data_IF_125689972009
#
_entry.id   IF_125689972009
#
_cell.length_a   1.000
_cell.length_b   1.000
_cell.length_c   1.000
_cell.angle_alpha   90.00
_cell.angle_beta   90.00
_cell.angle_gamma   90.00
#
_symmetry.space_group_name_H-M   'P 1'
#
loop_
_entity.id
_entity.type
_entity.pdbx_description
1 polymer ?
#
# COMPACT_ATOMS: atom_id res chain seq x y z
N UNK A 1 25.96 4.54 -3.90
CA UNK A 1 25.30 5.11 -4.97
C UNK A 1 23.96 5.69 -4.61
N UNK A 2 22.91 5.50 -4.37
CA UNK A 2 21.25 5.95 -4.33
C UNK A 2 21.48 6.13 -2.48
N UNK A 3 21.43 5.53 -1.44
CA UNK A 3 22.45 5.93 -0.34
C UNK A 3 23.12 7.14 -0.15
N UNK A 4 24.01 7.23 -1.15
CA UNK A 4 25.13 8.22 -0.23
C UNK A 4 24.61 9.61 -0.92
N UNK A 5 23.68 9.83 -1.97
CA UNK A 5 23.47 11.09 -2.39
C UNK A 5 22.05 11.46 -1.57
N UNK A 6 21.57 10.58 -0.93
CA UNK A 6 20.76 10.98 0.07
C UNK A 6 20.81 10.93 1.25
N UNK A 7 22.35 10.53 2.06
CA UNK A 7 23.03 11.07 2.90
C UNK A 7 23.51 12.15 2.96
N UNK A 8 24.07 12.69 1.87
CA UNK A 8 24.81 14.01 1.34
C UNK A 8 23.61 15.03 1.65
N UNK A 9 22.05 15.05 0.80
CA UNK A 9 20.96 15.82 1.17
C UNK A 9 20.89 16.07 3.05
N UNK A 10 20.71 14.84 3.70
CA UNK A 10 20.54 15.02 4.65
C UNK A 10 21.40 15.88 5.74
N UNK A 11 23.05 15.71 4.98
CA UNK A 11 23.55 16.52 5.52
C UNK A 11 23.48 18.01 5.31
N UNK A 12 22.90 18.12 4.39
CA UNK A 12 23.00 19.99 3.68
C UNK A 12 21.71 19.54 3.55
N UNK A 13 19.94 19.98 4.02
CA UNK A 13 18.83 19.77 3.44
C UNK A 13 18.37 20.78 2.80
N UNK A 14 18.94 21.94 2.84
CA UNK A 14 18.47 23.26 2.09
C UNK A 14 19.00 22.86 0.75
N UNK A 15 20.44 21.84 -0.04
CA UNK A 15 20.13 21.84 -1.33
C UNK A 15 20.56 19.90 -1.64
N UNK A 16 19.19 20.01 -1.95
CA UNK A 16 18.86 18.68 -2.68
C UNK A 16 19.66 18.39 -4.41
N UNK A 17 20.68 17.97 -4.13
CA UNK A 17 21.15 17.61 -5.49
C UNK A 17 20.89 16.65 -6.02
N UNK A 18 20.11 15.98 -5.74
CA UNK A 18 19.29 14.53 -6.55
C UNK A 18 18.57 15.31 -7.77
N UNK A 19 18.79 14.94 -8.98
CA UNK A 19 18.61 15.47 -9.67
C UNK A 19 16.18 14.89 -9.96
N UNK A 20 15.62 16.13 -10.07
CA UNK A 20 14.13 15.74 -9.73
C UNK A 20 14.22 13.95 -10.30
N UNK A 21 14.20 13.55 -11.59
CA UNK A 21 14.03 12.67 -12.34
C UNK A 21 14.32 11.32 -11.95
N UNK A 22 15.38 11.27 -10.86
CA UNK A 22 15.88 10.50 -10.21
C UNK A 22 15.48 10.54 -8.29
N UNK A 23 14.59 11.57 -8.01
CA UNK A 23 14.31 11.34 -6.98
C UNK A 23 13.36 10.41 -6.32
N UNK A 24 12.71 9.88 -7.35
CA UNK A 24 11.76 8.91 -6.99
C UNK A 24 12.21 7.49 -6.46
N UNK A 25 13.37 7.02 -7.37
CA UNK A 25 14.34 5.85 -6.89
C UNK A 25 15.54 6.04 -6.04
N UNK A 26 16.12 6.95 -5.79
CA UNK A 26 16.94 7.65 -4.95
C UNK A 26 15.93 7.90 -3.61
N UNK A 27 14.82 8.25 -3.11
CA UNK A 27 14.81 8.08 -1.91
C UNK A 27 13.67 7.04 -1.72
N UNK A 28 13.31 6.15 -2.60
CA UNK A 28 12.83 5.18 -2.56
C UNK A 28 13.74 3.98 -1.86
N UNK A 29 14.85 3.60 -2.40
CA UNK A 29 16.33 2.94 -2.11
C UNK A 29 16.45 3.45 -0.87
N UNK A 30 16.78 4.86 -0.52
CA UNK A 30 17.39 4.91 0.39
C UNK A 30 16.34 5.14 1.95
N UNK A 31 15.04 4.93 2.19
CA UNK A 31 13.99 5.09 2.85
C UNK A 31 13.84 3.40 2.75
N UNK A 32 14.60 2.56 1.86
CA UNK A 32 14.23 0.99 1.76
C UNK A 32 15.16 0.28 2.49
N UNK A 33 16.86 1.27 2.88
CA UNK A 33 17.72 0.36 3.04
C UNK A 33 17.84 0.87 4.24
N UNK A 34 17.66 1.90 4.50
CA UNK A 34 17.87 3.28 5.95
C UNK A 34 17.01 2.54 6.71
N UNK A 35 16.81 3.53 8.20
CA UNK A 35 15.56 3.23 9.19
C UNK A 35 15.00 4.01 9.72
N UNK A 36 14.40 4.50 10.56
CA UNK A 36 13.27 5.64 10.87
C UNK A 36 14.58 7.31 11.00
N UNK A 37 15.44 6.97 11.29
CA UNK A 37 15.98 8.41 10.92
C UNK A 37 15.86 8.96 9.36
N UNK A 38 16.25 7.98 8.20
CA UNK A 38 16.11 8.36 6.92
C UNK A 38 14.39 8.62 6.40
N UNK A 39 13.66 8.12 7.54
CA UNK A 39 12.02 7.90 6.98
C UNK A 39 11.67 9.57 7.79
N UNK A 40 11.91 9.59 8.90
CA UNK A 40 11.35 11.09 9.31
C UNK A 40 12.28 12.02 8.73
N UNK A 41 13.51 12.55 8.36
CA UNK A 41 13.79 13.23 7.18
C UNK A 41 12.92 13.78 6.13
N UNK A 42 12.78 12.58 5.38
CA UNK A 42 12.02 12.58 4.44
C UNK A 42 10.94 12.79 4.64
N UNK A 43 9.87 12.25 6.14
CA UNK A 43 8.25 13.03 6.33
C UNK A 43 8.53 14.41 6.67
N UNK A 44 9.86 15.59 7.34
CA UNK A 44 9.67 16.75 7.34
C UNK A 44 9.57 17.16 6.46
N UNK A 45 10.61 17.12 5.19
CA UNK A 45 10.20 17.71 3.83
C UNK A 45 9.26 17.57 3.43
N UNK A 46 8.47 16.28 3.49
CA UNK A 46 6.89 16.44 3.31
C UNK A 46 5.72 17.19 3.55
N UNK A 47 6.09 18.02 4.82
CA UNK A 47 5.62 19.01 5.73
C UNK A 47 5.96 20.46 5.47
N UNK A 48 7.03 20.36 4.53
CA UNK A 48 7.26 21.95 4.03
C UNK A 48 6.04 22.59 3.50
N UNK A 49 6.12 23.88 3.83
CA UNK A 49 4.97 24.61 3.23
C UNK A 49 5.04 24.88 1.95
N UNK A 50 6.33 24.53 1.30
CA UNK A 50 6.35 25.04 -0.20
C UNK A 50 6.79 24.28 -1.38
N UNK A 51 6.38 22.87 -1.25
CA UNK A 51 6.66 21.59 -1.32
C UNK A 51 5.90 21.42 -2.93
N UNK A 52 6.82 21.23 -4.10
CA UNK A 52 6.40 21.34 -4.90
C UNK A 52 5.60 19.64 -5.57
N UNK A 53 4.27 20.00 -5.90
CA UNK A 53 3.70 18.50 -6.24
C UNK A 53 4.02 17.05 -6.50
N UNK A 54 5.13 17.10 -7.76
CA UNK A 54 5.92 16.36 -8.06
C UNK A 54 6.81 15.74 -7.09
N UNK A 55 7.69 16.84 -6.07
CA UNK A 55 8.43 16.08 -5.45
C UNK A 55 7.50 15.47 -3.74
N UNK A 56 6.37 16.04 -3.68
CA UNK A 56 4.93 15.80 -2.98
C UNK A 56 4.93 14.42 -3.20
N UNK A 57 4.84 14.04 -4.60
CA UNK A 57 4.30 12.36 -4.63
C UNK A 57 5.39 11.38 -4.53
N UNK A 58 6.96 12.47 -5.31
CA UNK A 58 7.63 11.25 -5.06
C UNK A 58 8.01 10.56 -3.36
N UNK A 59 7.58 11.91 -2.46
CA UNK A 59 8.13 11.70 -1.53
C UNK A 59 6.71 10.69 -0.83
N UNK A 60 5.60 10.99 -0.74
CA UNK A 60 4.52 9.82 -0.67
C UNK A 60 5.03 8.35 -0.66
N UNK A 61 5.12 8.43 -2.26
CA UNK A 61 5.50 7.02 -2.55
C UNK A 61 6.95 6.61 -1.75
N UNK A 62 7.88 7.41 -1.45
CA UNK A 62 9.28 6.62 -1.04
C UNK A 62 8.83 6.64 0.32
N UNK A 63 8.40 7.30 1.08
CA UNK A 63 7.81 6.63 2.64
C UNK A 63 7.41 5.53 2.62
N UNK A 64 6.98 4.98 1.85
CA UNK A 64 6.02 3.90 1.69
C UNK A 64 7.07 2.64 1.14
N UNK A 65 8.32 2.71 0.90
CA UNK A 65 9.36 2.11 0.53
C UNK A 65 9.85 1.22 1.91
N UNK A 66 9.37 1.89 3.19
CA UNK A 66 10.11 1.50 4.10
C UNK A 66 9.93 -0.52 4.18
N UNK A 67 10.88 -1.36 4.95
CA UNK A 67 11.04 -2.64 5.35
C UNK A 67 10.37 -2.63 6.96
N UNK A 68 10.24 -1.30 7.35
CA UNK A 68 9.96 -1.27 8.75
C UNK A 68 8.30 -1.38 8.84
N UNK A 69 7.09 -2.32 8.60
CA UNK A 69 6.10 -2.09 8.87
C UNK A 69 5.53 -0.64 10.09
N UNK A 70 6.10 -0.68 11.14
CA UNK A 70 5.64 0.86 11.94
C UNK A 70 5.28 1.93 11.36
N UNK A 71 6.82 2.43 10.67
CA UNK A 71 6.76 3.78 10.13
C UNK A 71 5.80 3.72 8.85
N UNK A 72 5.82 2.31 7.81
CA UNK A 72 4.64 2.50 6.86
C UNK A 72 3.06 2.62 7.25
N UNK A 73 3.18 1.96 8.81
CA UNK A 73 1.75 2.26 9.26
C UNK A 73 1.27 3.51 9.86
N UNK A 74 1.93 4.37 9.86
CA UNK A 74 2.19 5.51 10.65
C UNK A 74 1.68 6.69 9.74
N UNK A 75 2.69 6.58 8.01
CA UNK A 75 2.21 7.04 6.79
C UNK A 75 1.11 6.60 6.52
N UNK A 76 0.76 5.11 6.54
CA UNK A 76 -0.86 5.36 6.14
C UNK A 76 -2.07 5.92 7.36
N UNK A 77 -2.06 5.85 8.24
CA UNK A 77 -2.56 6.64 9.04
C UNK A 77 -2.49 7.88 8.92
N UNK A 78 -1.33 8.46 8.79
CA UNK A 78 -1.36 10.12 7.96
C UNK A 78 -2.33 10.56 6.60
N UNK A 79 -1.92 9.22 5.76
CA UNK A 79 -2.33 9.68 4.44
C UNK A 79 -4.30 9.75 4.57
N UNK A 80 -4.29 8.53 5.47
CA UNK A 80 -6.17 8.38 5.89
C UNK A 80 -6.25 10.13 6.12
N UNK A 81 -5.93 10.10 7.24
CA UNK A 81 -6.25 11.62 8.53
C UNK A 81 -6.24 12.63 7.19
N UNK A 82 -5.35 12.80 7.10
CA UNK A 82 -5.32 14.21 5.28
C UNK A 82 -6.13 14.21 4.70
N UNK A 83 -6.57 13.08 3.81
CA UNK A 83 -7.44 12.83 2.71
C UNK A 83 -8.18 11.67 2.99
N UNK A 84 -8.99 11.66 3.81
CA UNK A 84 -10.32 11.06 3.72
C UNK A 84 -11.86 11.78 3.51
N UNK A 85 -11.43 12.86 3.26
CA UNK A 85 -12.41 13.92 3.09
C UNK A 85 -12.35 14.25 1.47
N UNK A 86 -11.40 13.98 0.83
CA UNK A 86 -11.23 14.09 -0.70
C UNK A 86 -11.00 12.79 -1.40
N UNK A 87 -12.17 11.80 -1.66
CA UNK A 87 -11.73 10.85 -2.58
C UNK A 87 -10.60 10.41 -3.64
N UNK A 88 -10.35 11.25 -4.31
CA UNK A 88 -9.07 10.99 -5.49
C UNK A 88 -7.97 11.02 -4.51
N UNK A 89 -7.80 12.86 -3.98
CA UNK A 89 -6.57 12.38 -3.17
C UNK A 89 -6.42 11.71 -2.35
N UNK A 90 -7.26 10.72 -1.92
CA UNK A 90 -7.09 9.31 -0.96
C UNK A 90 -6.43 8.45 -1.98
N UNK A 91 -6.92 8.40 -3.02
CA UNK A 91 -7.20 7.21 -3.63
C UNK A 91 -5.94 7.28 -4.68
N UNK A 92 -4.79 8.43 -4.86
CA UNK A 92 -3.94 8.65 -5.65
C UNK A 92 -2.85 8.75 -4.47
N UNK A 93 -2.78 8.75 -3.44
CA UNK A 93 -2.12 8.71 -2.01
C UNK A 93 -1.95 7.33 -1.36
N UNK A 94 -3.49 6.80 -1.22
CA UNK A 94 -3.15 4.99 -1.18
C UNK A 94 -2.73 3.95 -2.29
N UNK A 95 -2.97 4.58 -3.51
CA UNK A 95 -2.13 3.85 -4.36
C UNK A 95 -0.63 3.92 -4.27
N UNK A 96 0.46 4.41 -3.71
CA UNK A 96 1.64 4.55 -3.45
C UNK A 96 1.83 3.64 -2.56
N UNK A 97 0.78 3.46 -1.35
CA UNK A 97 1.34 2.48 -0.71
C UNK A 97 0.79 1.23 -1.09
N UNK A 98 -0.49 0.98 -1.54
CA UNK A 98 -0.20 -0.58 -2.42
C UNK A 98 0.64 -1.13 -3.23
N UNK A 99 1.69 -0.08 -3.35
CA UNK A 99 2.55 -0.54 -4.45
C UNK A 99 3.92 -1.50 -4.35
N UNK A 100 3.96 -1.68 -2.45
CA UNK A 100 4.54 -2.53 -1.80
C UNK A 100 3.99 -3.17 -1.02
N UNK A 101 4.42 -4.86 -0.81
CA UNK A 101 3.91 -5.77 0.18
C UNK A 101 3.85 -5.25 1.64
N UNK A 102 4.08 -4.59 2.10
CA UNK A 102 4.14 -3.73 3.72
C UNK A 102 2.82 -3.38 3.12
N UNK A 103 2.28 -2.18 2.67
CA UNK A 103 1.52 -1.44 2.35
C UNK A 103 0.51 -2.10 1.94
N UNK A 104 0.41 -3.16 1.39
CA UNK A 104 -0.67 -3.95 0.67
C UNK A 104 -1.12 -4.49 1.97
N UNK A 105 -0.63 -5.13 2.93
CA UNK A 105 -0.79 -5.98 4.58
C UNK A 105 -1.50 -4.57 4.88
N UNK A 106 -1.11 -3.67 5.35
CA UNK A 106 -1.67 -2.88 6.21
C UNK A 106 -2.92 -2.47 5.54
N UNK A 107 -3.01 -1.90 4.03
CA UNK A 107 -4.76 -1.91 3.42
C UNK A 107 -5.70 -3.27 3.34
N UNK A 108 -4.51 -4.90 3.87
CA UNK A 108 -6.07 -5.46 3.78
C UNK A 108 -6.69 -5.49 5.45
N UNK A 109 -5.48 -5.33 6.46
CA UNK A 109 -5.94 -4.80 7.54
C UNK A 109 -7.22 -3.96 7.62
N UNK A 110 -7.30 -2.63 6.45
CA UNK A 110 -8.37 -2.13 6.94
C UNK A 110 -9.61 -2.65 6.55
N UNK A 111 -9.79 -3.47 5.49
CA UNK A 111 -10.75 -4.33 5.43
C UNK A 111 -11.48 -5.11 6.49
N UNK A 112 -10.34 -5.93 6.74
CA UNK A 112 -10.35 -6.66 8.12
C UNK A 112 -10.93 -6.19 8.96
N UNK A 113 -10.71 -4.83 9.36
CA UNK A 113 -11.26 -4.27 10.84
C UNK A 113 -12.77 -3.36 9.90
N UNK A 114 -12.95 -2.86 9.21
CA UNK A 114 -14.08 -2.67 8.76
C UNK A 114 -15.03 -3.54 8.42
N UNK A 115 -14.89 -5.24 7.70
CA UNK A 115 -15.51 -6.14 7.95
C UNK A 115 -16.04 -6.61 9.27
N UNK A 116 -15.12 -6.71 10.01
CA UNK A 116 -15.88 -7.21 11.63
C UNK A 116 -16.75 -6.08 12.26
N UNK A 117 -15.78 -4.87 12.04
CA UNK A 117 -17.18 -3.45 12.31
C UNK A 117 -18.87 -4.02 11.51
N UNK A 118 -18.57 -4.36 10.13
CA UNK A 118 -20.02 -4.42 9.75
C UNK A 118 -20.41 -6.03 10.10
N UNK A 119 -19.91 -6.97 10.32
CA UNK A 119 -20.44 -8.40 10.93
C UNK A 119 -20.68 -8.14 12.25
N UNK A 120 -20.09 -7.04 13.09
CA UNK A 120 -20.70 -6.90 14.64
C UNK A 120 -21.37 -5.99 14.51
N UNK A 121 -21.77 -4.77 13.95
CA UNK A 121 -22.83 -3.56 13.68
C UNK A 121 -23.65 -3.68 12.62
N UNK A 122 -24.04 -4.83 12.36
CA UNK A 122 -25.07 -5.55 11.80
C UNK A 122 -26.41 -5.84 12.36
N UNK A 123 -26.41 -5.32 13.80
CA UNK A 123 -27.47 -4.87 14.50
C UNK A 123 -27.71 -3.14 14.70
N UNK A 124 -27.23 -2.43 14.36
CA UNK A 124 -27.91 -1.36 14.74
C UNK A 124 -26.66 0.41 14.20
N UNK A 125 -26.77 0.08 12.59
CA UNK A 125 -25.74 1.69 12.37
C UNK A 125 -26.13 1.99 11.02
N UNK A 126 -26.94 3.00 10.70
CA UNK A 126 -27.61 3.90 9.21
C UNK A 126 -26.50 4.95 8.46
N UNK A 127 -25.00 5.13 9.01
CA UNK A 127 -24.13 6.14 8.94
C UNK A 127 -23.14 5.90 7.71
N UNK A 128 -22.98 6.31 6.31
CA UNK A 128 -22.02 6.07 5.62
C UNK A 128 -20.81 7.53 6.15
N UNK A 129 -19.91 6.87 7.22
CA UNK A 129 -18.88 7.79 7.91
C UNK A 129 -17.94 7.71 6.94
N UNK A 130 -16.38 8.44 6.94
CA UNK A 130 -15.46 8.34 6.54
C UNK A 130 -15.00 7.16 6.26
N UNK A 131 -15.32 6.62 7.22
CA UNK A 131 -15.05 5.06 7.16
C UNK A 131 -15.08 3.93 6.11
N UNK A 132 -16.35 4.44 5.32
CA UNK A 132 -16.81 3.85 4.13
C UNK A 132 -16.36 4.76 3.01
N UNK A 133 -15.97 5.93 2.92
CA UNK A 133 -15.51 6.55 1.43
C UNK A 133 -14.01 5.72 1.86
N UNK A 134 -12.99 5.24 3.18
CA UNK A 134 -11.83 4.86 2.84
C UNK A 134 -11.67 3.14 2.53
N UNK A 135 -12.73 2.66 3.08
CA UNK A 135 -13.31 1.40 2.75
C UNK A 135 -13.12 1.42 1.18
N UNK A 136 -14.34 2.15 0.31
CA UNK A 136 -14.30 1.68 -1.00
C UNK A 136 -13.24 2.18 -1.92
N UNK A 137 -12.77 3.14 -1.41
CA UNK A 137 -10.88 3.50 -2.35
C UNK A 137 -10.32 1.97 -2.01
N UNK A 138 -9.75 1.87 -0.96
CA UNK A 138 -9.11 0.33 -0.74
C UNK A 138 -9.66 -1.04 -1.65
N UNK A 139 -10.91 -0.61 -1.60
CA UNK A 139 -11.28 -1.56 -2.10
C UNK A 139 -11.06 -1.87 -3.84
N UNK A 140 -11.22 -0.45 -4.16
CA UNK A 140 -10.86 -0.08 -5.85
C UNK A 140 -9.46 -0.20 -5.93
N UNK A 141 -8.69 0.20 -4.56
CA UNK A 141 -7.59 -0.75 -5.43
C UNK A 141 -7.08 -1.75 -5.47
N UNK A 142 -7.03 -2.29 -4.58
CA UNK A 142 -6.54 -3.51 -4.06
C UNK A 142 -7.64 -4.54 -5.03
N UNK A 143 -8.87 -4.14 -5.37
CA UNK A 143 -9.12 -5.01 -6.97
C UNK A 143 -8.81 -5.34 -8.27
N UNK A 144 -8.17 -3.85 -8.22
CA UNK A 144 -7.22 -4.14 -10.00
C UNK A 144 -5.65 -3.82 -9.66
N UNK A 145 -5.18 -4.01 -8.89
CA UNK A 145 -3.65 -4.66 -8.53
C UNK A 145 -3.52 -6.30 -7.86
N UNK A 146 -2.48 -6.71 -9.23
CA UNK A 146 -1.59 -7.93 -8.78
C UNK A 146 -0.52 -7.49 -7.23
N UNK A 147 -0.93 -8.66 -6.35
CA UNK A 147 -0.24 -8.44 -4.85
C UNK A 147 -0.27 -9.97 -4.79
N UNK A 148 1.33 -9.73 -4.35
CA UNK A 148 1.71 -10.51 -4.01
C UNK A 148 1.69 -10.51 -2.61
N UNK A 149 0.91 -11.45 -1.79
CA UNK A 149 1.16 -11.55 -0.52
C UNK A 149 1.29 -12.91 -0.41
N UNK A 150 2.37 -12.99 0.85
CA UNK A 150 2.59 -14.54 1.20
C UNK A 150 1.19 -14.40 1.96
N UNK A 151 0.09 -15.28 1.48
CA UNK A 151 -0.89 -15.64 2.06
C UNK A 151 -1.53 -14.62 2.10
N UNK A 152 -2.01 -13.59 2.02
CA UNK A 152 -2.77 -12.10 2.32
C UNK A 152 -3.65 -11.91 1.18
N UNK A 153 -5.03 -12.08 1.20
CA UNK A 153 -5.99 -12.45 2.17
C UNK A 153 -5.86 -14.35 1.86
N UNK A 154 -5.76 -14.63 3.29
CA UNK A 154 -6.19 -15.99 3.36
C UNK A 154 -7.55 -16.69 2.16
N UNK A 155 -7.29 -17.90 1.73
CA UNK A 155 -8.58 -18.29 0.62
C UNK A 155 -9.60 -18.53 1.75
N UNK A 156 -9.29 -19.15 2.94
CA UNK A 156 -10.03 -19.13 4.06
C UNK A 156 -10.75 -18.07 4.61
N UNK A 157 -10.03 -17.26 4.53
CA UNK A 157 -10.40 -16.09 5.40
C UNK A 157 -11.26 -15.10 4.34
N UNK A 158 -10.94 -15.23 2.49
CA UNK A 158 -11.66 -14.70 1.67
C UNK A 158 -13.35 -15.63 1.72
N UNK A 159 -13.13 -16.59 1.26
CA UNK A 159 -14.35 -17.74 1.72
C UNK A 159 -15.15 -17.38 2.80
N UNK A 160 -14.57 -16.96 3.94
CA UNK A 160 -15.23 -16.92 5.15
C UNK A 160 -16.21 -15.56 4.96
N UNK A 161 -15.68 -14.67 4.79
CA UNK A 161 -15.76 -13.08 4.12
C UNK A 161 -17.10 -13.07 3.38
N UNK A 162 -17.05 -13.77 2.05
CA UNK A 162 -18.19 -13.90 1.02
C UNK A 162 -19.18 -14.54 1.09
N UNK A 163 -18.93 -16.15 2.19
CA UNK A 163 -20.21 -16.84 2.78
C UNK A 163 -21.60 -15.52 3.67
N UNK A 164 -20.32 -15.14 4.81
CA UNK A 164 -20.82 -14.37 5.95
C UNK A 164 -21.61 -13.12 5.40
N UNK A 165 -21.25 -12.29 4.32
CA UNK A 165 -21.81 -10.79 4.06
C UNK A 165 -22.35 -10.75 3.35
N UNK A 166 -22.81 -11.86 2.27
CA UNK A 166 -23.72 -12.19 1.13
C UNK A 166 -25.22 -11.84 1.41
N UNK A 167 -25.61 -11.81 3.04
CA UNK A 167 -26.96 -11.07 3.25
C UNK A 167 -27.35 -9.56 3.94
N UNK A 168 -26.10 -9.50 4.90
CA UNK A 168 -25.73 -8.24 5.63
C UNK A 168 -25.20 -7.28 4.68
N UNK A 169 -24.72 -7.15 3.70
CA UNK A 169 -24.38 -5.92 2.89
C UNK A 169 -24.98 -5.45 1.64
N UNK A 170 -26.39 -3.93 2.35
CA UNK A 170 -26.86 -3.53 1.79
C UNK A 170 -26.41 -2.54 0.75
N UNK A 171 -25.40 -2.20 1.01
CA UNK A 171 -24.91 -1.54 0.27
C UNK A 171 -23.93 -1.57 -0.96
N UNK A 172 -24.39 -1.65 -2.21
CA UNK A 172 -24.43 -1.93 -3.22
C UNK A 172 -22.84 -1.76 -3.57
N UNK A 173 -22.31 -0.74 -3.49
CA UNK A 173 -21.06 -0.14 -4.31
C UNK A 173 -20.37 -0.99 -3.31
N UNK A 174 -20.38 -1.52 -2.00
CA UNK A 174 -19.69 -2.00 -1.07
C UNK A 174 -19.28 -3.66 -1.57
N UNK A 175 -20.72 -4.23 -1.54
CA UNK A 175 -20.62 -5.44 -2.27
C UNK A 175 -20.24 -5.76 -3.40
N UNK A 176 -20.06 -4.76 -4.53
CA UNK A 176 -19.50 -5.02 -5.91
C UNK A 176 -17.98 -4.74 -5.42
N UNK A 177 -17.48 -4.07 -4.62
CA UNK A 177 -16.08 -3.71 -4.49
C UNK A 177 -15.31 -5.23 -3.86
N UNK A 178 -15.93 -5.45 -2.89
CA UNK A 178 -15.91 -6.95 -2.08
C UNK A 178 -15.89 -7.83 -3.27
N UNK A 179 -17.16 -8.08 -4.04
CA UNK A 179 -17.03 -9.33 -5.09
C UNK A 179 -15.67 -8.89 -6.15
N UNK A 180 -15.39 -7.85 -6.45
CA UNK A 180 -14.23 -7.67 -7.51
C UNK A 180 -13.11 -8.09 -6.83
N UNK A 181 -12.68 -7.21 -5.43
CA UNK A 181 -11.34 -8.13 -4.98
C UNK A 181 -11.45 -9.26 -4.70
N UNK A 182 -12.46 -10.15 -4.42
CA UNK A 182 -12.48 -11.41 -4.01
C UNK A 182 -12.26 -12.24 -5.77
N UNK A 183 -12.97 -12.02 -6.78
CA UNK A 183 -12.75 -12.25 -7.89
C UNK A 183 -11.29 -12.44 -8.08
N UNK A 184 -10.87 -11.03 -8.15
CA UNK A 184 -8.71 -10.59 -8.29
C UNK A 184 -7.78 -11.61 -7.49
N UNK A 185 -8.83 -11.99 -6.23
CA UNK A 185 -7.82 -12.61 -5.08
C UNK A 185 -7.79 -14.23 -5.84
N UNK A 186 -9.07 -14.84 -6.20
CA UNK A 186 -8.78 -16.20 -6.53
C UNK A 186 -8.10 -16.00 -7.79
N UNK A 187 -8.38 -15.17 -9.31
CA UNK A 187 -7.55 -15.38 -10.52
C UNK A 187 -5.84 -15.33 -9.94
N UNK A 188 -5.14 -13.80 -8.94
CA UNK A 188 -3.55 -14.72 -8.30
C UNK A 188 -3.40 -15.08 -7.84
N UNK A 189 -4.46 -16.37 -7.14
CA UNK A 189 -3.95 -17.33 -6.34
C UNK A 189 -3.42 -18.70 -7.71
N UNK A 190 -4.91 -18.33 -8.48
CA UNK A 190 -4.56 -19.41 -9.71
C UNK A 190 -3.52 -19.82 -10.37
N UNK A 191 -3.33 -17.96 -10.88
CA UNK A 191 -1.93 -18.32 -11.67
C UNK A 191 -0.61 -18.04 -10.83
N UNK A 192 -0.45 -17.78 -9.19
CA UNK A 192 0.88 -18.35 -8.62
C UNK A 192 0.74 -18.95 -8.67
N UNK A 193 -0.41 -20.47 -8.22
CA UNK A 193 0.35 -21.61 -8.20
C UNK A 193 0.41 -22.53 -9.61
N UNK A 194 -0.37 -21.78 -10.51
CA UNK A 194 0.20 -22.65 -11.58
C UNK A 194 1.63 -22.21 -12.43
N UNK A 195 2.01 -21.09 -12.18
CA UNK A 195 3.56 -20.23 -12.48
C UNK A 195 4.63 -20.02 -11.77
N UNK A 196 4.59 -19.95 -10.48
CA UNK A 196 5.67 -19.80 -9.62
C UNK A 196 6.58 -20.65 -9.70
N UNK A 197 6.52 -22.38 -9.72
CA UNK A 197 7.78 -22.65 -9.50
C UNK A 197 8.24 -22.85 -10.90
N UNK A 198 7.51 -22.71 -12.28
CA UNK A 198 8.19 -22.41 -13.37
C UNK A 198 9.42 -21.26 -13.59
N UNK A 199 8.71 -20.08 -13.29
CA UNK A 199 9.57 -18.96 -12.77
C UNK A 199 10.62 -18.99 -11.82
N UNK A 200 10.53 -19.70 -10.70
CA UNK A 200 11.46 -19.88 -9.84
C UNK A 200 12.21 -20.36 -10.17
N UNK A 201 11.77 -21.29 -11.25
CA UNK A 201 13.08 -22.57 -11.81
C UNK A 201 13.98 -21.71 -12.67
N UNK A 202 13.29 -21.20 -13.59
CA UNK A 202 13.89 -20.18 -14.79
C UNK A 202 15.10 -19.29 -14.47
N UNK A 203 14.17 -18.40 -12.96
CA UNK A 203 15.44 -17.33 -11.87
C UNK A 203 16.79 -18.25 -11.71
N UNK A 204 16.44 -19.58 -10.95
CA UNK A 204 17.41 -20.05 -10.54
C UNK A 204 18.32 -20.40 -11.66
N UNK A 205 17.80 -20.94 -12.86
CA UNK A 205 18.86 -21.29 -13.81
C UNK A 205 19.58 -19.93 -14.56
N UNK A 206 18.89 -19.19 -14.78
CA UNK A 206 19.61 -17.94 -15.65
C UNK A 206 19.62 -17.10 -14.61
N UNK A 207 19.84 -16.45 -13.41
CA UNK A 207 20.04 -15.82 -12.46
C UNK A 207 21.56 -15.80 -11.94
N UNK A 208 22.66 -15.09 -12.35
CA UNK A 208 24.02 -15.78 -11.80
C UNK A 208 24.24 -15.48 -10.16
N UNK A 209 23.62 -14.43 -10.03
CA UNK A 209 23.67 -13.56 -8.63
C UNK A 209 22.28 -13.31 -7.65
N UNK A 210 21.92 -14.87 -7.15
CA UNK A 210 21.01 -14.68 -6.56
C UNK A 210 20.45 -13.81 -5.06
N UNK A 211 22.02 -12.77 -4.75
CA UNK A 211 22.06 -11.94 -3.58
C UNK A 211 21.11 -10.31 -4.07
N UNK A 212 20.86 -10.29 -5.58
CA UNK A 212 20.11 -8.94 -6.10
C UNK A 212 19.09 -9.17 -6.14
N UNK A 213 18.52 -10.44 -5.51
CA UNK A 213 16.79 -10.27 -5.36
C UNK A 213 16.09 -10.12 -4.46
N UNK A 214 16.96 -10.05 -3.39
CA UNK A 214 16.73 -9.47 -1.89
C UNK A 214 16.18 -8.53 -1.34
#
# INVERSE_FOLDING_TARGET
MATEYYKKWMLNPQENLIPPSLRPAVYCTAIRIGGQKEWEFLKQRLLEVDIKEDEKSSILQALSCSRDMWVVKLHLDWIIKNNQNDPQDLLDSLSSVALYPIGQTLLWEHIREAWRLIMNEGKNTTQPTSKACVLTVILKILSKRHYTLNNIPDQEEVLAMQTSGQKLLENHVLKRGLNDLFKRSKENIKWTKAHRDVISNWLNEHVPDKTILL
#
